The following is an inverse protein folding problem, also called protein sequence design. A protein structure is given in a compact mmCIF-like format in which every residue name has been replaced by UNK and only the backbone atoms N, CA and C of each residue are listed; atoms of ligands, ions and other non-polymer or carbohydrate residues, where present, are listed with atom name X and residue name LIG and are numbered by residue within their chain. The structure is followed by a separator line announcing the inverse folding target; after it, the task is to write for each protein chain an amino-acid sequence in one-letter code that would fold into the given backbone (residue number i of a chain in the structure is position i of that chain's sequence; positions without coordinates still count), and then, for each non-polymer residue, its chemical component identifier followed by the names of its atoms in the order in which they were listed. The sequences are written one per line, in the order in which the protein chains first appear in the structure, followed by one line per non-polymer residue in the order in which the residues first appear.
data_IF_755545653857
#
_entry.id   IF_755545653857
#
_cell.length_a   1.000
_cell.length_b   1.000
_cell.length_c   1.000
_cell.angle_alpha   90.00
_cell.angle_beta   90.00
_cell.angle_gamma   90.00
#
_symmetry.space_group_name_H-M   'P 1'
#
loop_
_entity.id
_entity.type
_entity.pdbx_description
1 polymer ?
#
# COMPACT_ATOMS: atom_id res chain seq x y z
N UNK A 1 59.71 30.76 -15.56
CA UNK A 1 59.08 30.15 -14.05
C UNK A 1 57.50 30.52 -14.31
N UNK A 2 56.53 29.64 -14.86
CA UNK A 2 55.43 29.28 -14.96
C UNK A 2 54.50 28.35 -14.40
N UNK A 3 53.62 29.06 -13.44
CA UNK A 3 52.85 28.58 -12.35
C UNK A 3 50.99 28.24 -13.15
N UNK A 4 50.94 27.03 -13.29
CA UNK A 4 49.84 25.99 -13.68
C UNK A 4 49.12 25.92 -12.57
N UNK A 5 47.64 26.48 -12.33
CA UNK A 5 46.85 26.72 -11.43
C UNK A 5 45.94 25.81 -11.80
N UNK A 6 45.98 24.25 -11.06
CA UNK A 6 44.85 23.68 -11.43
C UNK A 6 43.38 24.24 -10.81
N UNK A 7 42.33 23.91 -11.26
CA UNK A 7 40.93 24.01 -10.66
C UNK A 7 40.47 23.38 -9.78
N UNK A 8 40.07 23.81 -8.65
CA UNK A 8 39.55 22.30 -7.56
C UNK A 8 37.87 22.58 -7.70
N UNK A 9 37.77 21.16 -8.85
CA UNK A 9 36.42 20.61 -8.74
C UNK A 9 35.90 20.60 -7.36
N UNK A 10 35.34 21.08 -6.47
CA UNK A 10 34.01 20.93 -5.44
C UNK A 10 32.72 20.10 -6.22
N UNK A 11 32.72 19.11 -6.17
CA UNK A 11 31.44 17.87 -6.33
C UNK A 11 30.71 18.17 -5.11
N UNK A 12 29.42 18.56 -5.72
CA UNK A 12 28.50 18.81 -4.19
C UNK A 12 28.02 17.69 -4.48
N UNK A 13 27.56 16.83 -3.55
CA UNK A 13 26.53 15.51 -3.48
C UNK A 13 25.18 16.08 -3.40
N UNK A 14 24.65 16.08 -4.59
CA UNK A 14 22.86 15.82 -4.75
C UNK A 14 22.28 15.45 -3.37
N UNK A 15 22.25 15.92 -2.13
CA UNK A 15 21.28 14.36 -1.59
C UNK A 15 19.64 14.74 -1.89
N UNK A 16 19.44 13.12 -2.45
CA UNK A 16 18.15 12.88 -2.46
C UNK A 16 17.06 13.37 -1.72
N UNK A 17 16.97 14.11 -1.09
CA UNK A 17 15.73 13.84 -0.15
C UNK A 17 14.69 13.53 0.26
N UNK A 18 14.68 12.25 0.37
CA UNK A 18 13.22 11.37 0.08
C UNK A 18 12.26 11.85 1.02
N UNK A 19 11.24 12.92 1.13
CA UNK A 19 10.38 13.12 1.74
C UNK A 19 9.56 12.08 2.47
N UNK A 20 10.41 12.01 3.50
CA UNK A 20 9.37 10.91 4.61
C UNK A 20 8.05 10.90 4.74
N UNK A 21 7.24 10.34 3.82
CA UNK A 21 5.59 10.90 3.97
C UNK A 21 5.48 10.48 5.37
N UNK A 22 5.22 11.30 6.53
CA UNK A 22 4.56 11.17 7.76
C UNK A 22 3.96 10.29 7.91
N UNK A 23 3.72 8.87 8.44
CA UNK A 23 2.90 8.41 8.77
C UNK A 23 1.73 8.80 8.99
N UNK A 24 0.37 9.11 8.07
CA UNK A 24 -0.83 9.75 8.21
C UNK A 24 -1.99 8.76 9.15
N UNK A 25 -1.95 9.07 10.29
CA UNK A 25 -2.99 8.85 11.28
C UNK A 25 -4.51 8.38 10.98
N UNK A 26 -4.92 7.30 10.78
CA UNK A 26 -6.04 6.74 10.81
C UNK A 26 -6.49 5.58 11.87
N UNK A 27 -7.79 5.47 11.86
CA UNK A 27 -8.35 4.76 12.10
C UNK A 27 -9.61 3.62 11.38
N UNK A 28 -9.65 2.85 10.68
CA UNK A 28 -10.46 2.22 10.25
C UNK A 28 -11.23 1.09 10.27
N UNK A 29 -12.58 0.41 10.16
CA UNK A 29 -12.98 -1.01 10.57
C UNK A 29 -12.03 -1.77 9.17
N UNK A 30 -12.28 -2.96 9.38
CA UNK A 30 -12.07 -4.35 8.81
C UNK A 30 -13.63 -4.28 8.23
N UNK A 31 -13.85 -5.55 7.61
CA UNK A 31 -14.92 -5.70 6.96
C UNK A 31 -15.57 -6.95 7.84
N UNK A 32 -15.04 -7.02 9.18
CA UNK A 32 -15.39 -7.93 10.52
C UNK A 32 -15.91 -6.78 10.97
N UNK A 33 -15.86 -5.57 11.26
CA UNK A 33 -16.58 -4.39 12.17
C UNK A 33 -15.05 -4.44 12.50
N UNK A 34 -14.32 -4.82 12.61
CA UNK A 34 -12.85 -4.66 13.76
C UNK A 34 -12.37 -3.40 13.45
N UNK A 35 -12.20 -2.60 14.71
CA UNK A 35 -11.30 -1.08 13.92
C UNK A 35 -9.58 -1.51 14.16
N UNK A 36 -9.18 -0.98 13.18
CA UNK A 36 -7.90 -0.98 13.57
C UNK A 36 -7.31 0.40 13.41
N UNK A 37 -6.03 0.57 14.25
CA UNK A 37 -5.52 1.89 13.38
C UNK A 37 -4.16 1.82 12.83
N UNK A 38 -3.93 3.04 12.35
CA UNK A 38 -2.10 2.71 12.14
C UNK A 38 -1.51 2.43 12.45
N UNK A 39 -1.00 2.63 13.80
CA UNK A 39 0.02 2.39 14.78
C UNK A 39 -0.34 0.19 15.05
N UNK A 40 -1.71 -0.55 14.89
CA UNK A 40 -1.88 -1.07 14.67
C UNK A 40 -1.32 -2.28 13.50
N UNK A 41 -1.98 -1.55 12.62
CA UNK A 41 -1.40 -2.12 11.48
C UNK A 41 0.35 -2.45 10.69
N UNK A 42 1.22 -1.25 11.26
CA UNK A 42 2.61 -1.23 10.71
C UNK A 42 3.25 -1.97 12.44
N UNK A 43 2.88 -2.27 13.29
CA UNK A 43 3.21 -2.64 14.47
C UNK A 43 4.36 -3.71 14.18
N UNK A 44 5.56 -3.08 13.99
CA UNK A 44 6.83 -3.69 14.20
C UNK A 44 7.09 -4.69 13.06
N UNK A 45 6.29 -4.89 12.16
CA UNK A 45 6.22 -5.52 10.45
C UNK A 45 5.78 -4.49 9.62
N UNK A 46 6.77 -5.20 8.45
CA UNK A 46 6.53 -5.19 7.26
C UNK A 46 5.47 -4.64 6.63
N UNK A 47 4.73 -4.46 5.83
CA UNK A 47 3.25 -4.44 5.10
C UNK A 47 2.84 -4.13 3.81
N UNK A 48 2.28 -4.91 3.16
CA UNK A 48 1.73 -4.73 1.74
C UNK A 48 0.59 -4.74 2.10
N UNK A 49 0.14 -3.77 1.29
CA UNK A 49 -1.13 -2.73 1.06
C UNK A 49 -1.54 -3.06 -0.15
N UNK A 50 -2.64 -3.90 -0.36
CA UNK A 50 -3.51 -3.42 -2.00
C UNK A 50 -4.50 -2.76 -1.71
N UNK A 51 -4.18 -1.38 -2.44
CA UNK A 51 -5.13 -0.46 -2.52
C UNK A 51 -6.33 -0.42 -4.04
N UNK A 52 -7.51 -0.11 -3.20
CA UNK A 52 -8.08 -0.09 -5.10
C UNK A 52 -9.65 0.60 -4.46
N UNK A 53 -10.09 0.83 -5.38
CA UNK A 53 -11.60 1.66 -5.63
C UNK A 53 -12.44 1.45 -6.32
N UNK A 54 -12.15 0.67 -7.30
CA UNK A 54 -12.76 -0.03 -8.61
C UNK A 54 -13.70 -0.81 -8.24
N UNK A 55 -15.06 -1.44 -9.21
CA UNK A 55 -16.21 -3.04 -9.11
C UNK A 55 -14.97 -3.95 -9.31
N UNK A 56 -13.61 -3.59 -10.07
CA UNK A 56 -13.17 -4.94 -10.20
C UNK A 56 -11.66 -4.97 -9.16
N UNK A 57 -11.91 -3.90 -8.23
CA UNK A 57 -10.56 -4.02 -7.40
C UNK A 57 -10.73 -5.46 -6.61
N UNK A 58 -12.15 -6.10 -6.30
CA UNK A 58 -11.60 -7.07 -5.31
C UNK A 58 -11.27 -8.51 -6.28
N UNK A 59 -11.54 -8.75 -7.12
CA UNK A 59 -10.82 -9.68 -8.08
C UNK A 59 -9.32 -9.73 -8.47
N UNK A 60 -8.90 -8.26 -8.53
CA UNK A 60 -7.60 -7.84 -8.41
C UNK A 60 -6.98 -7.91 -7.30
N UNK A 61 -7.38 -7.73 -5.81
CA UNK A 61 -7.09 -8.30 -4.98
C UNK A 61 -6.52 -9.54 -4.46
N UNK A 62 -7.87 -10.02 -4.62
CA UNK A 62 -7.59 -11.39 -4.41
C UNK A 62 -6.75 -12.31 -5.60
N UNK A 63 -6.12 -11.77 -6.48
CA UNK A 63 -5.36 -12.63 -7.57
C UNK A 63 -3.42 -11.91 -6.92
N UNK A 64 -3.95 -10.85 -6.20
CA UNK A 64 -2.28 -10.19 -5.62
C UNK A 64 -2.17 -11.31 -4.36
N UNK A 65 -3.43 -11.14 -3.95
CA UNK A 65 -3.28 -11.87 -2.00
C UNK A 65 -2.82 -13.48 -2.26
N UNK A 66 -3.39 -14.27 -3.08
CA UNK A 66 -3.20 -15.50 -3.15
C UNK A 66 -1.67 -15.34 -3.93
N UNK A 67 -0.44 -14.41 -4.50
CA UNK A 67 0.23 -14.45 -5.13
C UNK A 67 1.26 -14.21 -4.01
N UNK A 68 0.94 -13.31 -3.37
CA UNK A 68 1.79 -12.95 -1.95
C UNK A 68 1.92 -13.58 -1.17
N UNK A 69 0.63 -14.34 -0.77
CA UNK A 69 0.99 -15.83 0.15
C UNK A 69 1.88 -16.90 -0.14
N UNK A 70 2.18 -17.36 -1.45
CA UNK A 70 3.00 -17.92 -2.20
C UNK A 70 4.94 -17.62 -1.80
N UNK A 71 4.57 -15.86 -1.96
CA UNK A 71 5.91 -15.45 -2.67
C UNK A 71 6.74 -14.90 -1.16
N UNK A 72 5.44 -13.95 -0.36
CA UNK A 72 6.32 -12.98 0.83
C UNK A 72 6.52 -13.97 1.66
N UNK A 73 7.58 -13.66 2.28
CA UNK A 73 8.13 -14.02 3.74
C UNK A 73 6.60 -13.95 4.80
N UNK A 74 6.37 -14.79 5.86
CA UNK A 74 5.72 -14.63 6.67
C UNK A 74 5.33 -13.86 7.45
N UNK A 75 6.77 -13.43 7.50
CA UNK A 75 6.73 -12.08 8.83
C UNK A 75 6.34 -10.76 8.01
N UNK A 76 5.61 -10.80 6.94
CA UNK A 76 4.95 -9.76 6.73
C UNK A 76 3.82 -9.79 6.28
N UNK A 77 2.94 -8.37 7.02
CA UNK A 77 1.64 -8.50 6.99
C UNK A 77 0.78 -7.70 5.73
N UNK A 78 -0.51 -8.53 5.01
CA UNK A 78 -1.14 -8.69 4.04
C UNK A 78 -2.16 -7.92 4.14
N UNK A 79 -2.15 -6.80 4.10
CA UNK A 79 -3.75 -6.13 3.99
C UNK A 79 -4.09 -5.86 2.59
N UNK A 80 -5.72 -5.20 2.61
CA UNK A 80 -6.30 -4.87 1.63
C UNK A 80 -6.75 -3.31 2.41
N UNK A 81 -6.93 -2.29 1.39
CA UNK A 81 -7.62 -0.75 1.27
C UNK A 81 -8.62 -0.87 0.39
N UNK A 82 -10.17 -0.90 0.97
CA UNK A 82 -10.95 -0.61 -0.20
C UNK A 82 -11.04 0.84 0.34
N UNK A 83 -11.30 1.70 -0.79
CA UNK A 83 -11.43 3.14 -1.15
C UNK A 83 -13.38 2.99 -1.49
N UNK A 84 -14.28 3.11 -0.63
CA UNK A 84 -15.48 3.30 -1.10
C UNK A 84 -16.44 4.64 -1.11
N UNK A 85 -15.67 5.11 -1.68
CA UNK A 85 -16.14 6.70 -1.27
C UNK A 85 -17.29 6.74 -2.43
N UNK A 86 -16.68 6.21 -3.48
CA UNK A 86 -18.01 6.05 -4.60
C UNK A 86 -19.32 5.26 -4.67
N UNK A 87 -19.65 4.41 -3.55
CA UNK A 87 -20.26 3.68 -3.29
C UNK A 87 -22.15 4.40 -2.83
N UNK A 88 -22.86 3.87 -3.58
CA UNK A 88 -24.00 4.56 -3.16
C UNK A 88 -24.65 4.53 -2.11
N UNK A 89 -25.18 5.61 -1.40
CA UNK A 89 -26.00 5.82 -0.11
C UNK A 89 -26.86 4.52 0.32
N UNK A 90 -27.52 4.16 -1.33
CA UNK A 90 -28.50 3.10 -0.87
C UNK A 90 -28.04 1.80 -0.82
N UNK A 91 -27.08 1.18 -1.21
CA UNK A 91 -26.38 0.30 -0.48
C UNK A 91 -25.94 -0.01 0.51
N UNK A 92 -26.26 -1.44 0.83
CA UNK A 92 -26.07 -0.97 2.13
C UNK A 92 -24.58 -1.75 2.65
N UNK A 93 -23.97 -1.11 3.89
CA UNK A 93 -22.36 -1.20 4.13
C UNK A 93 -22.22 -2.74 4.34
N UNK A 94 -23.38 -3.51 4.97
CA UNK A 94 -23.51 -4.81 5.50
C UNK A 94 -23.10 -5.76 4.13
N UNK A 95 -23.74 -5.17 3.23
CA UNK A 95 -23.67 -6.03 1.45
C UNK A 95 -22.09 -5.75 1.38
N UNK A 96 -21.69 -4.94 1.22
CA UNK A 96 -19.99 -4.64 0.86
C UNK A 96 -19.30 -5.69 1.35
N UNK A 97 -19.29 -5.07 2.85
CA UNK A 97 -18.42 -6.03 3.81
C UNK A 97 -18.73 -7.91 3.78
N UNK A 98 -19.92 -8.13 3.20
CA UNK A 98 -20.32 -9.56 3.29
C UNK A 98 -19.78 -10.17 2.07
N UNK A 99 -19.31 -9.28 1.19
CA UNK A 99 -18.83 -9.44 -0.43
C UNK A 99 -17.34 -9.59 0.05
N UNK A 100 -16.54 -8.77 0.24
CA UNK A 100 -15.00 -8.61 1.12
C UNK A 100 -15.00 -9.48 1.79
N UNK A 101 -15.94 -9.99 2.70
CA UNK A 101 -15.71 -11.43 3.38
C UNK A 101 -15.30 -13.20 2.26
N UNK A 102 -16.42 -12.27 1.90
CA UNK A 102 -16.16 -13.93 0.60
C UNK A 102 -15.24 -14.05 0.07
N UNK A 103 -14.72 -12.88 -0.92
CA UNK A 103 -13.31 -12.79 -1.78
C UNK A 103 -12.44 -12.92 -1.01
N UNK A 104 -11.84 -12.48 0.20
CA UNK A 104 -11.26 -11.96 1.31
C UNK A 104 -11.14 -12.77 2.22
N UNK A 105 -11.44 -13.70 2.66
CA UNK A 105 -11.63 -14.63 4.02
C UNK A 105 -10.89 -14.31 5.19
N UNK A 106 -9.17 -14.42 4.89
CA UNK A 106 -8.33 -14.48 5.26
C UNK A 106 -7.39 -13.54 5.14
N UNK A 107 -8.34 -12.41 4.83
CA UNK A 107 -7.25 -11.36 4.67
C UNK A 107 -7.91 -9.84 5.75
N UNK A 108 -7.14 -9.34 6.17
CA UNK A 108 -7.62 -7.63 6.91
C UNK A 108 -8.06 -6.67 5.65
N UNK A 109 -9.25 -6.39 5.32
CA UNK A 109 -9.31 -5.07 4.08
C UNK A 109 -10.19 -4.54 5.16
N UNK A 110 -9.12 -3.30 4.85
CA UNK A 110 -9.68 -2.24 5.88
C UNK A 110 -10.94 -1.49 5.16
N UNK A 111 -11.82 -0.71 5.10
CA UNK A 111 -13.20 0.06 4.49
C UNK A 111 -12.97 1.27 4.62
N UNK A 112 -12.43 2.09 3.84
CA UNK A 112 -12.44 3.43 3.92
C UNK A 112 -13.28 4.42 2.92
N UNK A 113 -14.33 3.78 3.62
CA UNK A 113 -15.86 4.89 2.97
C UNK A 113 -15.94 6.23 2.59
N UNK A 114 -14.85 6.91 3.02
CA UNK A 114 -14.65 8.11 2.67
C UNK A 114 -13.74 8.91 1.26
N UNK A 115 -12.38 7.51 1.75
CA UNK A 115 -11.37 7.83 0.67
C UNK A 115 -10.20 8.61 1.15
N UNK A 116 -10.63 9.01 2.42
CA UNK A 116 -9.43 9.91 2.93
C UNK A 116 -7.97 8.68 3.84
N UNK A 117 -8.33 8.33 3.76
CA UNK A 117 -7.27 7.13 4.04
C UNK A 117 -6.88 7.05 2.61
N UNK A 118 -7.18 6.67 1.84
CA UNK A 118 -7.00 6.09 -0.02
C UNK A 118 -5.92 7.47 -0.04
N UNK A 119 -6.27 8.45 -0.12
CA UNK A 119 -5.82 9.95 -0.81
C UNK A 119 -4.60 9.81 0.24
N UNK A 120 -4.86 10.28 1.71
CA UNK A 120 -3.55 10.65 2.83
C UNK A 120 -2.58 9.46 1.75
N UNK A 121 -2.72 8.54 2.08
CA UNK A 121 -1.26 7.54 1.32
C UNK A 121 -0.76 7.33 0.08
N UNK A 122 -1.77 8.02 -0.56
CA UNK A 122 -0.79 9.08 -1.68
C UNK A 122 -1.01 7.86 -2.86
N UNK A 123 -2.24 7.09 -2.66
CA UNK A 123 -2.74 5.85 -3.94
C UNK A 123 -3.52 6.62 -4.86
N UNK A 124 -2.96 6.43 -6.05
CA UNK A 124 -3.92 7.35 -7.48
C UNK A 124 -4.80 6.35 -7.69
N UNK A 125 -6.04 7.96 -8.09
CA UNK A 125 -7.23 7.49 -8.55
C UNK A 125 -7.16 6.94 -10.36
N UNK A 126 -7.97 6.51 -10.42
CA UNK A 126 -7.96 5.51 -11.70
C UNK A 126 -7.05 4.37 -11.38
N UNK A 127 -6.66 3.80 -11.05
CA UNK A 127 -5.99 2.79 -10.87
C UNK A 127 -6.60 1.29 -10.22
N UNK A 128 -7.03 -0.01 -11.42
CA UNK A 128 -7.61 -0.92 -11.01
C UNK A 128 -7.43 -1.07 -9.48
N UNK A 129 -5.65 -1.25 -9.55
CA UNK A 129 -5.11 -1.63 -8.05
C UNK A 129 -3.62 -0.78 -8.23
N UNK A 130 -3.55 -0.52 -6.55
CA UNK A 130 -2.28 -0.63 -6.17
C UNK A 130 -1.84 -1.05 -5.67
N UNK A 131 -0.27 -1.44 -5.34
CA UNK A 131 0.60 -2.66 -4.31
C UNK A 131 1.62 -1.95 -3.69
N UNK A 132 1.22 -1.64 -2.20
CA UNK A 132 2.29 -0.43 -1.77
C UNK A 132 3.03 -1.23 -0.79
N UNK A 133 4.36 -1.01 -0.63
CA UNK A 133 5.13 -2.04 0.47
C UNK A 133 5.55 -0.90 1.55
N UNK A 134 5.42 -0.89 2.44
CA UNK A 134 5.61 0.00 3.69
C UNK A 134 6.82 -0.83 5.09
N UNK A 135 7.59 0.07 5.23
CA UNK A 135 8.58 -1.00 6.20
C UNK A 135 7.75 -0.45 7.90
N UNK A 136 8.65 -1.30 8.59
CA UNK A 136 7.90 -1.47 9.80
C UNK A 136 7.76 -0.17 10.98
N UNK A 137 7.75 1.37 10.54
CA UNK A 137 7.61 2.10 11.21
C UNK A 137 6.53 3.05 10.06
N UNK A 138 6.16 2.20 9.11
CA UNK A 138 4.65 2.86 8.68
C UNK A 138 5.26 3.87 7.22
N UNK A 139 6.55 3.89 6.65
CA UNK A 139 7.06 4.48 5.38
C UNK A 139 6.67 3.90 4.60
N UNK A 140 6.36 4.68 3.33
CA UNK A 140 6.39 3.94 2.32
C UNK A 140 7.44 3.73 1.53
N UNK A 141 7.97 2.19 1.00
CA UNK A 141 9.49 1.98 0.68
C UNK A 141 8.89 2.34 -1.39
N UNK A 142 7.34 2.01 -1.40
CA UNK A 142 6.95 1.95 -3.01
C UNK A 142 5.91 1.66 -3.40
N UNK A 143 5.38 1.59 -4.53
CA UNK A 143 4.29 1.25 -5.37
C UNK A 143 4.62 0.45 -6.37
N UNK A 144 3.88 -0.28 -6.50
CA UNK A 144 3.31 -1.24 -7.75
C UNK A 144 1.96 -1.10 -8.39
N UNK A 145 1.52 -0.85 -9.79
CA UNK A 145 0.35 -0.64 -10.05
C UNK A 145 -0.20 -1.50 -11.41
N UNK A 146 -1.32 -2.05 -10.93
CA UNK A 146 -2.08 -2.98 -11.79
C UNK A 146 -2.11 -4.17 -11.84
N UNK A 147 -2.68 -5.48 -12.29
CA UNK A 147 -2.80 -6.67 -11.78
C UNK A 147 -1.73 -7.51 -11.82
N UNK A 148 -1.28 -8.33 -11.01
CA UNK A 148 -0.37 -9.10 -10.54
C UNK A 148 0.10 -9.74 -12.01
N UNK A 149 1.47 -9.50 -11.88
CA UNK A 149 1.84 -10.36 -12.82
C UNK A 149 3.50 -10.56 -12.32
N UNK A 150 4.45 -11.77 -12.76
CA UNK A 150 5.86 -12.37 -12.11
C UNK A 150 6.74 -10.80 -11.55
N UNK A 151 7.11 -10.30 -12.95
CA UNK A 151 7.53 -9.44 -13.40
C UNK A 151 7.20 -7.87 -11.72
N UNK A 152 5.22 -7.45 -11.76
CA UNK A 152 5.20 -6.95 -10.66
C UNK A 152 5.52 -7.35 -9.44
N UNK A 153 5.09 -8.77 -8.85
CA UNK A 153 5.69 -9.38 -7.94
C UNK A 153 7.08 -9.28 -7.27
N UNK A 154 7.88 -9.24 -8.63
CA UNK A 154 9.31 -9.51 -8.33
C UNK A 154 10.01 -8.39 -7.69
N UNK A 155 9.28 -6.67 -8.35
CA UNK A 155 9.21 -5.21 -8.14
C UNK A 155 8.64 -5.49 -6.19
N UNK A 156 7.32 -5.80 -6.26
CA UNK A 156 6.57 -5.81 -5.25
C UNK A 156 8.16 -6.31 -4.11
N UNK A 157 8.10 -7.64 -3.97
CA UNK A 157 8.85 -8.63 -3.06
C UNK A 157 10.90 -7.79 -3.20
N UNK A 158 11.28 -7.28 -4.09
CA UNK A 158 12.51 -6.53 -4.13
C UNK A 158 12.50 -5.26 -3.14
N UNK A 159 10.81 -4.72 -2.90
CA UNK A 159 11.12 -3.30 -1.88
C UNK A 159 10.60 -3.72 -0.37
N UNK A 160 10.63 -4.93 -0.34
CA UNK A 160 10.63 -5.78 0.88
C UNK A 160 11.57 -5.12 1.84
N UNK A 161 11.73 -4.94 3.03
CA UNK A 161 13.41 -5.24 3.57
C UNK A 161 13.88 -6.35 3.81
N UNK A 162 15.31 -6.90 4.33
CA UNK A 162 15.62 -7.71 4.56
C UNK A 162 15.38 -8.78 5.90
#
# INVERSE_FOLDING_TARGET
MSRIALPLTIAFPLAFAVAANAATDFTLDDQYEKPHTQADIFAGKAVVMMAGMERKTPDAMQAWNKALRRKAPPTVLVVGLSNLEGVPFFVPKSSIKKALVKQLPNTIVLCDWKGKTYAKLGFPKGSTISVAVFDAHGERLGVVNGPVTDERMAQVLALLPP
#
